data_IF_987394992981
#
_entry.id   IF_987394992981
#
_cell.length_a   1.000
_cell.length_b   1.000
_cell.length_c   1.000
_cell.angle_alpha   90.00
_cell.angle_beta   90.00
_cell.angle_gamma   90.00
#
_symmetry.space_group_name_H-M   'P 1'
#
loop_
_entity.id
_entity.type
_entity.pdbx_description
1 polymer ?
#
# COMPACT_ATOMS: atom_id res chain seq x y z
N UNK A 1 25.78 5.19 -2.94
CA UNK A 1 24.24 5.61 -3.57
C UNK A 1 23.76 5.96 -2.85
N UNK A 2 23.22 7.01 -2.86
CA UNK A 2 22.14 7.93 -1.39
C UNK A 2 21.05 7.79 -1.76
N UNK A 3 20.57 6.92 -1.03
CA UNK A 3 19.08 6.65 -1.09
C UNK A 3 17.96 8.07 -1.13
N UNK A 4 16.94 7.60 -1.71
CA UNK A 4 16.25 8.41 -1.97
C UNK A 4 15.01 8.47 -0.99
N UNK A 5 14.26 9.19 -0.55
CA UNK A 5 13.06 9.15 0.63
C UNK A 5 11.92 9.17 -0.26
N UNK A 6 10.83 8.55 0.22
CA UNK A 6 9.67 8.55 -0.94
C UNK A 6 8.60 8.26 0.48
N UNK A 7 7.25 9.50 0.53
CA UNK A 7 6.63 9.62 1.60
C UNK A 7 5.44 8.41 1.01
N UNK A 8 4.97 8.01 1.90
CA UNK A 8 4.14 6.71 1.66
C UNK A 8 2.94 6.83 3.02
N UNK A 9 1.45 6.42 2.62
CA UNK A 9 0.75 6.16 4.02
C UNK A 9 0.46 4.24 3.36
N UNK A 10 0.09 3.99 4.84
CA UNK A 10 -0.05 2.69 4.60
C UNK A 10 -1.27 2.13 6.18
N UNK A 11 -1.95 1.02 5.87
CA UNK A 11 -2.86 0.74 6.50
C UNK A 11 -2.76 -0.40 7.57
N UNK A 12 -2.45 -1.01 8.41
CA UNK A 12 -2.15 -2.17 8.85
C UNK A 12 -3.42 -3.50 9.17
N UNK A 13 -3.38 -4.29 9.29
CA UNK A 13 -4.21 -5.79 9.46
C UNK A 13 -5.29 -5.06 10.39
N UNK A 14 -4.86 -4.14 11.60
CA UNK A 14 -5.43 -4.10 12.69
C UNK A 14 -5.90 -2.61 12.73
N UNK A 15 -5.71 -1.53 11.40
CA UNK A 15 -6.91 -0.72 11.23
C UNK A 15 -5.84 0.45 11.47
N UNK A 16 -4.66 0.60 11.94
CA UNK A 16 -3.91 1.22 12.17
C UNK A 16 -3.53 2.30 11.08
N UNK A 17 -3.52 3.48 10.72
CA UNK A 17 -3.16 4.46 9.79
C UNK A 17 -1.69 5.01 9.84
N UNK A 18 -0.80 4.64 8.97
CA UNK A 18 0.86 5.43 9.47
C UNK A 18 1.01 6.41 8.23
N UNK A 19 1.65 7.46 8.09
CA UNK A 19 2.04 8.20 7.05
C UNK A 19 3.64 8.35 7.51
N UNK A 20 4.96 8.63 6.93
CA UNK A 20 6.07 8.55 6.73
C UNK A 20 6.58 8.30 5.56
N UNK A 21 8.17 8.77 5.80
CA UNK A 21 8.95 8.13 4.85
C UNK A 21 10.00 7.17 4.93
N UNK A 22 9.85 6.24 3.41
CA UNK A 22 11.01 5.34 3.36
C UNK A 22 12.06 5.59 2.44
N UNK A 23 12.73 4.85 2.72
CA UNK A 23 14.33 4.46 1.51
C UNK A 23 14.12 4.12 0.49
N UNK A 24 14.43 4.65 -0.41
CA UNK A 24 13.92 3.73 -2.11
C UNK A 24 15.12 4.33 -2.88
N UNK A 25 15.42 2.92 -3.39
CA UNK A 25 17.07 3.15 -4.48
C UNK A 25 16.84 3.99 -5.21
N UNK A 26 15.68 4.17 -5.94
CA UNK A 26 15.94 5.51 -7.02
C UNK A 26 14.47 5.90 -7.07
N UNK A 27 14.14 7.18 -7.47
CA UNK A 27 12.63 7.76 -7.71
C UNK A 27 11.90 6.88 -8.88
N UNK A 28 12.44 5.78 -9.74
CA UNK A 28 11.92 5.06 -11.11
C UNK A 28 11.49 3.91 -10.04
N UNK A 29 12.17 3.50 -8.89
CA UNK A 29 11.59 2.52 -8.23
C UNK A 29 10.49 2.58 -7.62
N UNK A 30 9.75 1.25 -7.96
CA UNK A 30 8.06 0.97 -7.13
C UNK A 30 8.56 0.68 -5.95
N UNK A 31 7.21 1.21 -5.00
CA UNK A 31 7.28 1.28 -3.85
C UNK A 31 7.14 -0.85 -3.60
N UNK A 32 5.95 -0.87 -4.67
CA UNK A 32 5.57 -2.31 -4.98
C UNK A 32 6.56 -3.46 -4.76
N UNK A 33 7.52 -2.97 -5.72
CA UNK A 33 8.34 -3.96 -6.15
C UNK A 33 9.21 -3.96 -4.80
N UNK A 34 9.64 -2.84 -3.94
CA UNK A 34 10.43 -3.02 -3.11
C UNK A 34 10.16 -3.89 -2.15
N UNK A 35 8.35 -3.81 -1.18
CA UNK A 35 8.30 -4.79 -0.79
C UNK A 35 8.32 -5.87 -1.06
N UNK A 36 7.78 -6.35 -2.53
CA UNK A 36 7.69 -7.70 -2.97
C UNK A 36 9.37 -8.37 -3.07
N UNK A 37 10.56 -7.61 -2.96
CA UNK A 37 11.23 -7.77 -3.12
C UNK A 37 11.91 -8.70 -1.72
N UNK A 38 13.13 -9.57 -1.67
CA UNK A 38 13.36 -10.13 -0.37
C UNK A 38 14.54 -9.63 -0.24
N UNK A 39 15.21 -9.02 -0.84
CA UNK A 39 16.33 -7.57 -0.89
C UNK A 39 16.15 -6.55 -0.36
N UNK A 40 16.15 -7.19 1.48
CA UNK A 40 15.76 -5.85 2.53
C UNK A 40 17.01 -4.72 2.28
N UNK A 41 16.67 -3.83 1.51
CA UNK A 41 17.15 -2.12 1.96
C UNK A 41 17.06 -1.94 3.08
N UNK A 42 16.09 -2.57 3.95
CA UNK A 42 15.85 -1.72 5.21
C UNK A 42 16.72 -2.12 6.29
N UNK A 43 17.61 -2.93 6.53
CA UNK A 43 18.29 -3.09 7.52
C UNK A 43 19.68 -2.00 7.32
N UNK A 44 18.70 -1.29 8.81
CA UNK A 44 20.15 -0.44 9.10
C UNK A 44 21.03 -1.57 10.17
N UNK A 45 22.38 -1.38 10.06
CA UNK A 45 22.95 -2.40 10.49
C UNK A 45 23.03 -2.43 11.83
N UNK A 46 22.74 -1.38 12.40
CA UNK A 46 23.38 -1.04 13.98
C UNK A 46 21.95 -0.91 14.50
N UNK A 47 20.84 -1.03 13.90
CA UNK A 47 19.33 -1.47 14.69
C UNK A 47 18.95 -2.89 14.63
N UNK A 48 18.44 -3.76 15.81
CA UNK A 48 17.98 -4.85 15.83
C UNK A 48 16.45 -4.86 15.20
N UNK A 49 16.80 -5.22 14.09
CA UNK A 49 15.41 -4.87 13.01
C UNK A 49 14.40 -6.34 13.22
N UNK A 50 13.15 -6.09 12.97
CA UNK A 50 12.32 -7.25 12.75
C UNK A 50 12.77 -7.75 11.66
N UNK A 51 12.79 -9.39 11.56
CA UNK A 51 12.97 -10.11 9.84
C UNK A 51 11.11 -9.39 8.98
N UNK A 52 11.65 -9.28 7.94
CA UNK A 52 10.25 -8.61 7.03
C UNK A 52 9.72 -7.28 7.91
N UNK A 53 10.22 -6.52 8.58
CA UNK A 53 9.76 -5.16 8.81
C UNK A 53 9.97 -3.94 7.68
N UNK A 54 9.57 -3.18 6.98
CA UNK A 54 9.41 -2.17 6.74
C UNK A 54 10.07 -0.86 7.88
N UNK A 55 11.33 -0.26 7.51
CA UNK A 55 11.50 0.82 8.15
C UNK A 55 11.05 2.59 7.50
N UNK A 56 10.18 3.44 8.99
CA UNK A 56 9.80 4.41 7.95
C UNK A 56 10.36 5.74 9.39
N UNK A 57 10.82 6.93 8.75
CA UNK A 57 11.15 7.66 8.90
C UNK A 57 9.89 8.60 9.73
N UNK A 58 10.22 9.88 10.43
CA UNK A 58 9.15 11.00 10.35
C UNK A 58 7.64 10.35 10.58
N UNK A 59 7.71 9.34 11.50
CA UNK A 59 6.55 8.09 11.02
C UNK A 59 5.61 9.14 11.95
N UNK A 60 4.02 9.19 11.66
CA UNK A 60 3.01 9.39 12.32
C UNK A 60 1.67 8.52 12.31
N UNK A 61 1.49 7.93 13.34
CA UNK A 61 0.56 7.07 13.91
C UNK A 61 -1.03 8.06 13.69
N UNK A 62 -2.02 7.53 12.73
CA UNK A 62 -3.13 8.60 12.53
C UNK A 62 -3.98 7.72 12.59
N UNK A 63 -5.58 8.04 13.64
CA UNK A 63 -6.32 7.29 14.51
C UNK A 63 -7.89 7.20 13.50
N UNK A 64 -7.89 9.15 12.72
CA UNK A 64 -8.72 9.40 11.72
C UNK A 64 -8.18 10.55 10.76
N UNK A 65 -9.47 10.54 9.78
CA UNK A 65 -8.30 11.24 8.69
C UNK A 65 -8.04 12.81 9.10
N UNK A 66 -8.16 13.29 10.27
CA UNK A 66 -8.09 14.29 10.67
C UNK A 66 -6.45 14.21 12.11
N UNK A 67 -6.80 13.46 13.03
CA UNK A 67 -6.32 13.64 14.18
C UNK A 67 -4.57 12.33 14.08
N UNK A 68 -3.34 13.02 14.53
CA UNK A 68 -2.56 12.91 14.16
C UNK A 68 -2.66 12.61 16.40
N UNK A 69 -2.24 10.84 16.32
CA UNK A 69 -1.96 10.61 17.52
C UNK A 69 -0.86 10.49 18.40
N UNK A 70 0.42 10.02 16.96
CA UNK A 70 1.50 10.02 18.03
C UNK A 70 2.36 10.17 16.40
N UNK A 71 3.67 10.94 16.94
CA UNK A 71 5.06 11.36 15.99
C UNK A 71 5.71 9.95 16.44
N UNK A 72 6.49 9.74 15.65
CA UNK A 72 8.13 8.85 16.09
C UNK A 72 9.13 9.01 14.64
N UNK A 73 9.84 9.27 15.47
CA UNK A 73 11.26 9.88 14.44
C UNK A 73 11.51 8.75 13.58
N UNK A 74 11.06 7.08 13.92
CA UNK A 74 11.39 5.93 13.40
C UNK A 74 10.23 5.33 14.01
N UNK A 75 10.18 3.99 13.01
CA UNK A 75 9.60 3.26 13.44
C UNK A 75 9.55 1.87 12.34
N UNK A 76 9.49 0.53 12.51
CA UNK A 76 9.70 -0.63 12.27
C UNK A 76 8.44 -1.23 12.29
N UNK A 77 7.75 -1.61 11.02
CA UNK A 77 6.30 -2.23 10.71
C UNK A 77 6.54 -3.86 10.20
N UNK A 78 5.90 -4.73 10.22
CA UNK A 78 5.85 -6.18 10.10
C UNK A 78 5.27 -5.71 8.78
N UNK A 79 5.84 -6.41 7.56
CA UNK A 79 5.49 -6.56 6.13
C UNK A 79 3.90 -7.14 6.41
N UNK A 80 3.78 -8.50 7.03
CA UNK A 80 2.83 -9.67 7.11
C UNK A 80 1.65 -8.01 7.56
N UNK A 81 1.91 -7.27 8.46
CA UNK A 81 0.67 -6.73 9.17
C UNK A 81 0.34 -5.73 8.21
N UNK A 82 1.29 -5.10 6.93
CA UNK A 82 0.31 -4.10 6.05
C UNK A 82 -0.78 -5.22 5.21
N UNK A 83 -2.62 -4.14 5.60
CA UNK A 83 -2.89 -4.43 4.55
C UNK A 83 -2.81 -3.98 3.19
N UNK A 84 -2.81 -2.44 2.90
CA UNK A 84 -2.73 -1.99 1.94
C UNK A 84 -1.89 -0.71 2.30
N UNK A 85 -1.14 -0.35 0.98
CA UNK A 85 -0.14 1.05 1.25
C UNK A 85 -0.65 1.50 -0.09
N UNK A 86 0.00 3.29 -0.40
CA UNK A 86 0.20 3.80 -1.66
C UNK A 86 1.16 5.09 -1.08
N UNK A 87 1.45 5.37 -2.35
CA UNK A 87 2.89 6.23 -2.63
C UNK A 87 2.05 8.29 -2.40
N UNK A 88 2.71 8.81 -2.00
CA UNK A 88 2.42 10.06 -2.18
C UNK A 88 2.92 10.62 -3.67
N UNK A 89 2.30 10.20 -4.77
CA UNK A 89 3.24 10.59 -6.04
C UNK A 89 3.14 12.24 -5.84
N UNK A 90 2.69 13.09 -5.19
CA UNK A 90 2.93 14.39 -5.63
C UNK A 90 4.59 15.23 -5.65
N UNK A 91 5.42 13.75 -5.61
CA UNK A 91 7.17 13.90 -4.79
C UNK A 91 7.65 13.21 -6.49
N UNK A 92 6.92 12.53 -7.00
CA UNK A 92 7.63 11.85 -7.38
C UNK A 92 8.52 12.45 -9.03
N UNK A 93 9.91 12.44 -8.94
CA UNK A 93 10.28 12.78 -10.51
C UNK A 93 9.87 14.08 -11.08
N UNK A 94 11.04 14.04 -12.16
CA UNK A 94 10.68 15.33 -13.06
C UNK A 94 9.90 15.35 -13.83
N UNK A 95 9.14 16.47 -14.62
CA UNK A 95 7.96 15.99 -15.54
C UNK A 95 7.92 15.15 -16.39
N UNK A 96 9.22 14.40 -17.09
CA UNK A 96 9.72 13.43 -17.98
C UNK A 96 9.36 12.18 -17.54
N UNK A 97 10.01 12.08 -16.31
CA UNK A 97 9.31 11.10 -15.25
C UNK A 97 7.64 10.71 -15.26
N UNK A 98 7.37 11.75 -14.62
CA UNK A 98 5.94 12.12 -14.82
C UNK A 98 4.77 11.48 -15.88
N UNK A 99 5.77 11.95 -17.27
CA UNK A 99 4.66 11.26 -18.49
C UNK A 99 5.28 10.55 -18.83
N UNK A 100 6.36 9.34 -18.54
CA UNK A 100 6.63 8.27 -19.13
C UNK A 100 5.92 7.53 -18.36
N UNK A 101 5.62 7.52 -16.39
CA UNK A 101 5.14 7.41 -16.16
C UNK A 101 3.49 6.90 -16.43
N UNK A 102 2.84 8.08 -16.75
CA UNK A 102 1.49 8.48 -17.43
C UNK A 102 1.62 7.87 -18.35
N UNK A 103 2.26 7.19 -19.89
CA UNK A 103 2.51 6.88 -21.08
C UNK A 103 1.95 5.38 -20.37
N UNK A 104 3.50 4.76 -20.02
CA UNK A 104 2.89 3.61 -18.99
C UNK A 104 1.71 3.36 -18.55
N UNK A 105 1.37 3.66 -17.49
CA UNK A 105 0.01 3.49 -17.44
C UNK A 105 -1.08 3.62 -18.28
N UNK A 106 -0.82 4.52 -19.55
CA UNK A 106 -2.02 4.57 -20.32
C UNK A 106 -2.12 3.18 -21.79
N UNK A 107 -0.70 3.14 -21.75
CA UNK A 107 -0.18 1.53 -22.71
C UNK A 107 -0.91 0.63 -21.74
N UNK A 108 -0.38 0.46 -20.51
CA UNK A 108 -1.13 -1.12 -19.87
C UNK A 108 -2.71 -0.94 -19.27
N UNK A 109 -3.14 0.42 -19.35
CA UNK A 109 -4.74 0.40 -19.11
C UNK A 109 -5.61 -0.58 -20.44
N UNK A 110 -4.73 -0.55 -21.62
CA UNK A 110 -5.91 -0.97 -22.57
C UNK A 110 -5.69 -2.81 -22.21
N UNK A 111 -4.92 -3.49 -21.41
CA UNK A 111 -5.19 -4.46 -21.31
C UNK A 111 -5.08 -5.04 -19.46
N UNK A 112 -5.82 -3.83 -18.89
CA UNK A 112 -5.84 -4.03 -17.68
C UNK A 112 -7.18 -4.47 -17.37
N UNK A 113 -7.41 -5.93 -16.28
CA UNK A 113 -8.75 -6.63 -16.20
C UNK A 113 -9.18 -5.67 -14.98
N UNK A 114 -10.55 -5.30 -14.86
CA UNK A 114 -11.35 -4.71 -13.60
C UNK A 114 -11.20 -6.11 -12.59
N UNK A 115 -10.80 -5.96 -11.25
CA UNK A 115 -10.69 -6.89 -10.47
C UNK A 115 -11.77 -6.10 -9.01
N UNK A 116 -12.13 -7.09 -8.32
CA UNK A 116 -12.99 -6.56 -7.13
C UNK A 116 -12.66 -7.80 -6.10
N UNK A 117 -11.93 -7.25 -5.45
CA UNK A 117 -10.77 -8.10 -4.26
C UNK A 117 -11.79 -7.84 -2.94
N UNK A 118 -12.52 -8.87 -1.98
CA UNK A 118 -12.65 -8.39 -0.75
C UNK A 118 -11.83 -9.13 -0.03
N UNK A 119 -11.50 -8.50 1.24
CA UNK A 119 -10.56 -9.18 2.28
C UNK A 119 -10.96 -9.91 3.51
N UNK A 120 -9.73 -10.60 3.96
CA UNK A 120 -9.91 -11.40 5.12
C UNK A 120 -10.84 -9.95 6.05
N UNK A 121 -11.91 -10.33 7.16
CA UNK A 121 -11.95 -10.30 8.07
C UNK A 121 -10.73 -9.47 9.39
N UNK A 122 -10.86 -8.41 9.46
CA UNK A 122 -10.01 -8.41 10.74
C UNK A 122 -10.60 -7.32 11.48
N UNK A 123 -10.78 -8.14 13.12
CA UNK A 123 -11.34 -7.23 14.11
C UNK A 123 -12.68 -7.20 13.75
N UNK A 124 -13.67 -6.04 13.64
CA UNK A 124 -14.91 -5.55 13.28
C UNK A 124 -15.20 -4.99 11.68
N UNK A 125 -13.84 -5.15 10.64
CA UNK A 125 -14.15 -4.51 9.30
C UNK A 125 -13.43 -5.42 8.38
N UNK A 126 -13.73 -5.43 7.42
CA UNK A 126 -13.42 -5.92 6.75
C UNK A 126 -13.39 -4.66 4.76
N UNK A 127 -12.73 -4.92 3.87
CA UNK A 127 -12.67 -4.20 2.79
C UNK A 127 -13.05 -4.45 1.49
N UNK A 128 -13.88 -3.99 0.81
CA UNK A 128 -14.22 -4.16 -0.92
C UNK A 128 -13.57 -3.03 -1.40
N UNK A 129 -12.68 -3.76 -2.70
CA UNK A 129 -11.56 -3.19 -3.01
C UNK A 129 -11.82 -3.42 -4.58
N UNK A 130 -12.00 -2.31 -5.29
CA UNK A 130 -12.04 -2.64 -6.58
C UNK A 130 -11.36 -1.92 -7.48
N UNK A 131 -10.43 -2.06 -8.09
CA UNK A 131 -9.84 -1.36 -9.43
C UNK A 131 -9.17 -2.16 -10.88
N UNK A 132 -8.16 -1.65 -11.14
CA UNK A 132 -8.14 -2.42 -12.44
C UNK A 132 -6.53 -3.36 -12.40
N UNK A 133 -6.16 -3.92 -12.53
CA UNK A 133 -5.18 -4.91 -12.09
C UNK A 133 -4.16 -5.76 -13.92
N UNK A 134 -3.15 -5.62 -13.66
CA UNK A 134 -1.92 -5.53 -14.72
C UNK A 134 -1.46 -7.40 -14.32
N UNK A 135 -1.58 -8.01 -15.10
CA UNK A 135 -0.86 -9.03 -15.00
C UNK A 135 -1.49 -10.18 -14.98
N UNK A 136 -1.23 -11.22 -14.52
CA UNK A 136 -1.78 -12.93 -14.57
C UNK A 136 -1.86 -12.47 -13.06
N UNK A 137 -2.73 -12.88 -12.22
CA UNK A 137 -3.22 -13.26 -10.72
C UNK A 137 -2.87 -14.75 -10.99
N UNK A 138 -1.77 -15.16 -9.96
CA UNK A 138 -1.02 -16.69 -10.11
C UNK A 138 -1.30 -16.66 -8.85
N UNK A 139 -2.12 -18.48 -8.84
CA UNK A 139 -2.28 -18.87 -7.27
C UNK A 139 -1.18 -19.22 -6.60
N UNK A 140 -0.04 -19.25 -6.57
CA UNK A 140 1.45 -19.22 -6.31
C UNK A 140 2.14 -17.62 -6.51
N UNK A 141 1.73 -16.46 -6.80
CA UNK A 141 2.85 -15.62 -6.49
C UNK A 141 3.40 -15.64 -5.42
N UNK A 142 4.75 -15.48 -5.11
CA UNK A 142 5.81 -15.22 -4.96
C UNK A 142 5.58 -13.31 -4.02
N UNK A 143 4.23 -12.72 -4.67
CA UNK A 143 4.52 -11.31 -4.45
C UNK A 143 3.71 -11.41 -3.43
N UNK A 144 3.94 -9.95 -2.45
CA UNK A 144 3.67 -10.15 -0.52
C UNK A 144 2.07 -9.12 -1.69
N UNK A 145 2.38 -8.22 -2.07
CA UNK A 145 1.80 -6.94 -2.74
C UNK A 145 0.82 -7.48 -4.13
N UNK A 146 -0.32 -6.73 -4.82
CA UNK A 146 -0.59 -6.86 -5.42
C UNK A 146 -0.63 -5.05 -5.93
N UNK A 147 -0.52 -4.43 -7.32
CA UNK A 147 -0.36 -3.15 -7.58
C UNK A 147 -2.46 -2.69 -7.58
N UNK A 148 -2.80 -1.79 -7.85
CA UNK A 148 -3.94 -1.82 -8.53
C UNK A 148 -3.97 -0.34 -8.75
N UNK A 149 -4.77 0.20 -10.00
CA UNK A 149 -4.61 1.13 -10.75
C UNK A 149 -6.38 1.95 -10.48
N UNK A 150 -6.44 2.86 -10.54
CA UNK A 150 -8.39 3.51 -10.37
C UNK A 150 -9.01 2.50 -9.37
N UNK A 151 -7.79 2.34 -8.41
CA UNK A 151 -8.59 1.91 -6.82
C UNK A 151 -9.90 2.35 -6.20
N UNK A 152 -10.69 2.17 -5.84
CA UNK A 152 -11.73 2.46 -4.91
C UNK A 152 -11.97 1.71 -3.73
N UNK A 153 -11.59 1.81 -2.47
CA UNK A 153 -12.16 1.56 -1.60
C UNK A 153 -13.25 1.59 -0.77
N UNK A 154 -14.05 0.60 0.08
CA UNK A 154 -15.27 0.33 0.49
C UNK A 154 -14.84 -0.35 1.90
N UNK A 155 -14.69 0.43 3.08
CA UNK A 155 -14.88 -0.56 4.41
C UNK A 155 -16.39 -0.84 4.92
N UNK A 156 -16.55 -1.92 5.24
CA UNK A 156 -17.26 -2.53 6.02
C UNK A 156 -16.91 -3.21 6.71
N UNK A 157 -17.81 -2.65 7.87
CA UNK A 157 -17.29 -2.40 9.88
C UNK A 157 -18.81 -2.78 10.62
N UNK A 158 -18.35 -3.22 11.42
CA UNK A 158 -19.84 -3.53 12.63
C UNK A 158 -19.80 -2.35 13.49
N UNK A 159 -20.93 -2.09 13.31
CA UNK A 159 -20.94 -0.89 14.72
C UNK A 159 -22.74 -1.13 15.45
N UNK A 160 -22.55 -1.19 16.77
CA UNK A 160 -23.79 -1.77 17.39
C UNK A 160 -24.57 -2.68 16.89
N UNK A 161 -23.91 -4.11 16.48
CA UNK A 161 -24.55 -5.08 15.82
C UNK A 161 -24.98 -5.17 14.33
N UNK A 162 -25.15 -3.35 13.80
CA UNK A 162 -25.43 -3.10 12.23
C UNK A 162 -24.43 -3.10 11.47
N UNK A 163 -24.35 -4.06 10.53
CA UNK A 163 -23.17 -3.54 9.34
C UNK A 163 -23.25 -2.19 8.42
N UNK A 164 -22.52 -1.58 8.58
CA UNK A 164 -22.00 -0.26 8.00
C UNK A 164 -20.95 -0.29 7.04
N UNK A 165 -21.18 0.82 5.98
CA UNK A 165 -20.10 0.94 5.06
C UNK A 165 -19.77 2.40 5.00
N UNK A 166 -18.15 2.77 4.60
CA UNK A 166 -17.69 3.63 4.44
C UNK A 166 -16.92 3.67 3.33
N UNK A 167 -16.92 4.99 2.33
CA UNK A 167 -15.86 4.86 1.41
C UNK A 167 -14.59 5.83 2.00
N UNK A 168 -13.59 5.07 1.60
CA UNK A 168 -12.25 5.77 2.04
C UNK A 168 -11.90 6.49 0.76
N UNK A 169 -11.47 7.60 1.33
CA UNK A 169 -11.14 8.36 0.34
C UNK A 169 -9.24 8.26 0.01
N UNK A 170 -8.99 8.11 -0.98
CA UNK A 170 -7.74 7.69 -1.20
C UNK A 170 -6.81 9.01 -2.17
N UNK A 171 -5.87 9.56 -1.69
CA UNK A 171 -5.30 10.52 -2.38
C UNK A 171 -4.91 10.32 -3.48
N UNK A 172 -4.76 9.21 -4.06
CA UNK A 172 -4.29 8.66 -5.92
C UNK A 172 -5.04 7.63 -5.80
N UNK A 173 -5.25 7.33 -7.44
CA UNK A 173 -6.12 6.01 -7.85
C UNK A 173 -5.07 4.91 -7.78
N UNK A 174 -4.01 4.95 -7.17
CA UNK A 174 -3.02 3.84 -7.18
C UNK A 174 -2.93 3.27 -5.86
N UNK A 175 -3.13 1.58 -5.31
CA UNK A 175 -3.01 1.59 -4.20
C UNK A 175 -1.94 -0.04 -4.44
N UNK A 176 -1.12 -0.35 -3.34
CA UNK A 176 -0.94 -2.18 -3.28
C UNK A 176 -1.25 -2.66 -1.97
N UNK A 177 -2.12 -4.02 -1.88
CA UNK A 177 -2.97 -4.61 -1.59
C UNK A 177 -1.95 -5.78 -1.68
N UNK A 178 -2.45 -6.36 0.47
CA UNK A 178 -1.58 -7.28 0.72
C UNK A 178 -2.44 -8.80 0.39
N UNK A 179 -1.15 -9.50 -0.56
CA UNK A 179 -2.03 -10.92 -0.78
C UNK A 179 -2.48 -11.89 0.43
N UNK A 180 -1.70 -11.49 1.46
CA UNK A 180 -1.73 -12.48 2.75
C UNK A 180 -3.14 -11.81 2.87
N UNK A 181 -3.53 -10.91 2.87
CA UNK A 181 -4.98 -10.52 3.44
C UNK A 181 -6.23 -10.17 2.55
N UNK A 182 -5.91 -11.06 1.23
CA UNK A 182 -7.43 -11.44 0.59
C UNK A 182 -7.89 -12.34 0.26
N UNK A 183 -9.55 -12.24 1.04
CA UNK A 183 -10.37 -13.59 0.78
C UNK A 183 -10.54 -13.91 -0.44
N UNK A 184 -11.50 -13.15 -0.92
CA UNK A 184 -12.02 -13.58 -2.15
C UNK A 184 -11.50 -12.43 -3.61
N UNK A 185 -11.37 -12.74 -4.58
CA UNK A 185 -11.04 -12.05 -6.12
C UNK A 185 -11.59 -12.69 -7.35
N UNK A 186 -12.39 -11.42 -7.76
CA UNK A 186 -13.45 -11.61 -9.15
C UNK A 186 -12.97 -10.40 -10.22
N UNK A 187 -12.96 -11.08 -10.95
CA UNK A 187 -12.33 -10.64 -12.75
C UNK A 187 -13.49 -9.79 -13.56
N UNK A 188 -13.98 -8.77 -13.94
CA UNK A 188 -15.14 -8.35 -14.78
C UNK A 188 -14.55 -8.15 -16.32
#
# INVERSE_FOLDING_TARGET
>A
MDAKQRKIELVTSLGKKYSGMIDVPSDSFRTTDLFNSSNIFWKNPNLKCYDNAIFMSDARLILDDTAMYKKFDSIQIKIADIFYFYDDTKEIGDEMEKKRASTMVQQSNENAQTVNIITTQVAHSFYDITGRFFGLFKKKSKDKFISLTRAKIVEIYKMQGKWMQKKIKLPHDFISVSNSHIESVTFK
#
